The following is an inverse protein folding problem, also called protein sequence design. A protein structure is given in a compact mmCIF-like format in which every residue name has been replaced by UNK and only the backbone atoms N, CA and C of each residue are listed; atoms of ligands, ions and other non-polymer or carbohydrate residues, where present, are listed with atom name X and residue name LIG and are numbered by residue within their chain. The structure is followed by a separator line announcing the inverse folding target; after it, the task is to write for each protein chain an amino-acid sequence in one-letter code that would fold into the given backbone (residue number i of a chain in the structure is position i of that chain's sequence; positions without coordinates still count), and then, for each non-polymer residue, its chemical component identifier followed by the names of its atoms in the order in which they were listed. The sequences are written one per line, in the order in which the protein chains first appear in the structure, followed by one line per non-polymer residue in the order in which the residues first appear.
data_IF_855001933455
#
_entry.id   IF_855001933455
#
_cell.length_a   1.000
_cell.length_b   1.000
_cell.length_c   1.000
_cell.angle_alpha   90.00
_cell.angle_beta   90.00
_cell.angle_gamma   90.00
#
_symmetry.space_group_name_H-M   'P 1'
#
loop_
_entity.id
_entity.type
_entity.pdbx_description
1 polymer ?
#
# COMPACT_ATOMS: atom_id res chain seq x y z
N UNK A 1 -10.41 -57.10 -8.39
CA UNK A 1 -10.31 -56.61 -6.43
C UNK A 1 -9.73 -55.71 -6.35
N UNK A 2 -11.04 -54.76 -6.43
CA UNK A 2 -11.10 -52.82 -6.33
C UNK A 2 -10.59 -53.06 -5.36
N UNK A 3 -9.53 -52.10 -5.20
CA UNK A 3 -8.91 -51.48 -4.26
C UNK A 3 -9.68 -50.01 -4.04
N UNK A 4 -11.07 -49.51 -3.70
CA UNK A 4 -11.79 -48.37 -3.24
C UNK A 4 -11.84 -48.39 -1.78
N UNK A 5 -11.62 -46.72 -2.14
CA UNK A 5 -11.92 -45.41 -0.58
C UNK A 5 -11.27 -45.91 0.78
N UNK A 6 -10.34 -45.23 0.58
CA UNK A 6 -9.82 -45.11 2.39
C UNK A 6 -10.26 -43.52 2.42
N UNK A 7 -11.76 -43.38 3.04
CA UNK A 7 -12.26 -42.31 3.75
C UNK A 7 -11.21 -41.70 4.70
N UNK A 8 -10.70 -40.59 4.47
CA UNK A 8 -10.23 -39.68 5.32
C UNK A 8 -10.96 -38.91 6.12
N UNK A 9 -11.78 -39.60 6.78
CA UNK A 9 -12.85 -39.29 8.05
C UNK A 9 -11.21 -38.30 9.43
N UNK A 10 -11.07 -37.43 8.82
CA UNK A 10 -10.38 -36.58 9.63
C UNK A 10 -10.85 -36.55 11.02
N UNK A 11 -10.97 -37.16 12.39
CA UNK A 11 -11.18 -37.18 13.56
C UNK A 11 -11.17 -35.94 14.19
N UNK A 12 -11.61 -34.99 14.26
CA UNK A 12 -12.28 -33.75 15.28
C UNK A 12 -12.51 -34.06 16.20
N UNK A 13 -11.83 -33.80 17.41
CA UNK A 13 -12.24 -34.06 18.36
C UNK A 13 -13.40 -32.81 18.76
N UNK A 14 -14.76 -33.14 18.78
CA UNK A 14 -15.63 -32.36 19.77
C UNK A 14 -15.39 -31.03 20.73
N UNK A 15 -15.14 -30.19 20.28
CA UNK A 15 -14.83 -29.34 21.38
C UNK A 15 -15.94 -28.45 22.03
N UNK A 16 -17.03 -29.45 22.00
CA UNK A 16 -18.84 -29.13 22.60
C UNK A 16 -18.67 -28.06 24.08
N UNK A 17 -17.39 -28.47 24.59
CA UNK A 17 -17.45 -27.54 26.13
C UNK A 17 -17.37 -26.20 25.88
N UNK A 18 -17.26 -25.84 25.18
CA UNK A 18 -17.16 -24.23 24.57
C UNK A 18 -18.63 -23.88 24.01
N UNK A 19 -18.33 -22.67 24.00
CA UNK A 19 -19.95 -22.41 23.94
C UNK A 19 -20.20 -21.56 22.42
N UNK A 20 -18.66 -21.37 22.01
CA UNK A 20 -18.14 -21.01 20.47
C UNK A 20 -18.91 -22.45 20.00
N UNK A 21 -18.60 -23.72 19.99
CA UNK A 21 -18.76 -25.04 19.31
C UNK A 21 -20.08 -25.19 19.32
N UNK A 22 -20.55 -25.20 20.76
CA UNK A 22 -22.06 -25.59 21.25
C UNK A 22 -23.29 -25.11 21.24
N UNK A 23 -22.52 -23.99 21.55
CA UNK A 23 -24.45 -22.66 20.92
C UNK A 23 -23.84 -21.78 19.35
N UNK A 24 -23.17 -21.74 19.20
CA UNK A 24 -22.95 -20.76 17.71
C UNK A 24 -22.91 -22.17 16.11
N UNK A 25 -24.05 -21.92 15.34
CA UNK A 25 -23.58 -23.01 14.40
C UNK A 25 -22.18 -22.00 13.19
N UNK A 26 -21.73 -22.98 12.13
CA UNK A 26 -20.54 -22.66 11.53
C UNK A 26 -20.81 -21.25 10.80
N UNK A 27 -21.82 -20.55 10.34
CA UNK A 27 -22.19 -19.83 9.46
C UNK A 27 -22.00 -18.51 10.63
N UNK A 28 -22.41 -18.41 11.51
CA UNK A 28 -21.86 -17.36 12.65
C UNK A 28 -20.52 -17.29 13.47
N UNK A 29 -19.93 -18.36 13.62
CA UNK A 29 -18.50 -18.72 13.65
C UNK A 29 -17.38 -18.03 12.42
N UNK A 30 -17.97 -18.36 11.73
CA UNK A 30 -17.43 -18.08 10.15
C UNK A 30 -17.45 -16.56 10.22
N UNK A 31 -18.50 -15.56 10.41
CA UNK A 31 -19.17 -14.42 10.41
C UNK A 31 -17.69 -13.91 11.95
N UNK A 32 -18.13 -14.30 12.61
CA UNK A 32 -16.98 -13.73 13.81
C UNK A 32 -15.52 -13.65 13.59
N UNK A 33 -15.51 -14.78 13.04
CA UNK A 33 -13.55 -15.42 12.52
C UNK A 33 -13.65 -13.95 11.18
N UNK A 34 -13.98 -13.87 10.12
CA UNK A 34 -14.37 -12.70 9.63
C UNK A 34 -13.76 -11.72 9.54
N UNK A 35 -14.41 -11.31 10.75
CA UNK A 35 -14.86 -9.37 11.52
C UNK A 35 -13.16 -9.83 12.45
N UNK A 36 -13.11 -10.52 13.28
CA UNK A 36 -11.75 -10.45 14.06
C UNK A 36 -10.86 -11.11 13.41
N UNK A 37 -10.28 -11.40 12.07
CA UNK A 37 -9.57 -11.48 11.60
C UNK A 37 -9.28 -10.38 9.90
N UNK A 38 -10.74 -9.64 10.09
CA UNK A 38 -9.94 -8.51 8.80
C UNK A 38 -9.10 -7.19 9.32
N UNK A 39 -8.31 -6.93 7.58
CA UNK A 39 -7.47 -6.00 8.21
C UNK A 39 -7.94 -4.28 8.85
N UNK A 40 -7.57 -4.42 9.88
CA UNK A 40 -7.54 -2.88 10.58
C UNK A 40 -6.47 -2.34 10.70
N UNK A 41 -6.63 -0.93 10.99
CA UNK A 41 -5.86 -0.08 11.11
C UNK A 41 -4.87 -0.30 12.70
N UNK A 42 -3.51 -0.17 12.80
CA UNK A 42 -2.93 -0.28 13.72
C UNK A 42 -3.29 0.77 14.92
N UNK A 43 -3.45 0.17 16.16
CA UNK A 43 -4.29 0.63 17.43
C UNK A 43 -3.75 2.01 17.98
N UNK A 44 -1.92 1.58 18.23
CA UNK A 44 -1.57 2.72 18.66
C UNK A 44 -0.47 3.47 17.39
N UNK A 45 -0.14 2.86 16.40
CA UNK A 45 0.87 3.27 15.32
C UNK A 45 0.00 4.11 13.95
N UNK A 46 0.51 5.77 14.60
CA UNK A 46 -0.34 6.72 13.42
C UNK A 46 1.57 7.05 12.74
N UNK A 47 1.36 7.20 11.07
CA UNK A 47 2.13 7.59 10.26
C UNK A 47 2.38 9.06 10.92
N UNK A 48 3.46 10.09 10.84
CA UNK A 48 3.80 11.29 10.86
C UNK A 48 2.72 12.42 10.24
N UNK A 49 2.32 13.40 11.34
CA UNK A 49 0.76 13.80 10.51
C UNK A 49 1.29 14.54 9.27
N UNK A 50 2.54 15.13 8.82
CA UNK A 50 3.26 15.99 7.90
C UNK A 50 3.52 14.87 6.73
N UNK A 51 3.35 13.63 7.07
CA UNK A 51 3.95 13.08 5.83
C UNK A 51 3.29 12.35 4.83
N UNK A 52 3.65 12.79 3.86
CA UNK A 52 2.86 12.76 2.27
C UNK A 52 2.83 11.60 1.81
N UNK A 53 2.69 10.23 2.85
CA UNK A 53 1.67 8.96 2.16
C UNK A 53 0.29 9.16 3.32
N UNK A 54 0.08 9.71 4.67
CA UNK A 54 -1.17 10.15 5.35
C UNK A 54 -2.23 10.54 4.43
N UNK A 55 -3.53 9.88 4.72
CA UNK A 55 -4.22 10.06 4.14
C UNK A 55 -5.50 10.04 4.99
N UNK A 56 -6.80 9.95 4.48
CA UNK A 56 -7.78 10.37 5.52
C UNK A 56 -8.44 8.62 5.58
N UNK A 57 -7.95 7.81 4.70
CA UNK A 57 -8.18 6.50 4.62
C UNK A 57 -7.33 5.77 5.09
N UNK A 58 -6.06 6.22 5.03
CA UNK A 58 -4.64 5.52 5.36
C UNK A 58 -3.80 6.16 6.16
N UNK A 59 -4.02 6.85 7.61
CA UNK A 59 -3.74 7.25 8.28
C UNK A 59 -3.07 6.36 9.18
N UNK A 60 -2.76 4.71 9.32
CA UNK A 60 -2.25 4.20 10.01
C UNK A 60 -1.21 2.84 9.32
N UNK A 61 -0.37 2.10 9.49
CA UNK A 61 -0.15 0.78 9.30
C UNK A 61 -1.74 0.17 9.08
N UNK A 62 -1.38 -0.85 8.61
CA UNK A 62 -2.77 -1.95 8.40
C UNK A 62 -2.05 -3.24 8.70
N UNK A 63 -2.85 -4.02 9.52
CA UNK A 63 -2.50 -5.53 10.40
C UNK A 63 -3.83 -6.56 10.87
N UNK A 64 -3.61 -7.32 10.92
CA UNK A 64 -4.45 -8.69 10.89
C UNK A 64 -4.12 -8.79 12.05
N UNK A 65 -4.90 -8.50 13.40
CA UNK A 65 -4.67 -9.88 14.53
C UNK A 65 -5.08 -11.19 14.32
N UNK A 66 -3.61 -11.56 14.60
CA UNK A 66 -4.11 -13.12 14.38
C UNK A 66 -4.06 -14.07 15.99
N UNK A 67 -4.28 -13.21 16.92
CA UNK A 67 -3.60 -13.35 18.93
C UNK A 67 -5.44 -14.54 18.98
N UNK A 68 -6.23 -14.49 18.21
CA UNK A 68 -8.02 -15.16 18.14
C UNK A 68 -7.39 -16.84 18.00
N UNK A 69 -5.99 -17.01 16.76
CA UNK A 69 -6.04 -18.04 16.14
C UNK A 69 -5.13 -18.92 17.33
N UNK A 70 -4.84 -18.65 18.68
CA UNK A 70 -4.09 -19.15 19.38
C UNK A 70 -4.50 -20.05 20.65
N UNK A 71 -6.22 -19.82 20.14
CA UNK A 71 -6.73 -19.80 21.78
C UNK A 71 -7.09 -21.47 21.52
N UNK A 72 -7.37 -22.34 20.08
CA UNK A 72 -7.48 -23.64 20.33
C UNK A 72 -7.24 -24.48 18.95
N UNK A 73 -7.22 -25.45 18.69
CA UNK A 73 -6.65 -26.14 17.41
C UNK A 73 -8.02 -25.69 16.30
N UNK A 74 -9.08 -26.07 16.64
CA UNK A 74 -10.45 -25.67 15.85
C UNK A 74 -10.48 -24.26 15.22
N UNK A 75 -10.21 -23.32 16.49
CA UNK A 75 -10.19 -21.89 16.04
C UNK A 75 -9.30 -21.39 15.06
N UNK A 76 -8.04 -22.00 15.04
CA UNK A 76 -6.71 -22.10 14.51
C UNK A 76 -7.48 -22.71 12.92
N UNK A 77 -7.81 -23.87 12.91
CA UNK A 77 -7.79 -24.38 11.66
C UNK A 77 -9.08 -23.89 10.37
N UNK A 78 -10.30 -22.93 11.62
CA UNK A 78 -11.01 -22.66 11.04
C UNK A 78 -10.82 -21.42 10.81
N UNK A 79 -10.21 -20.41 11.41
CA UNK A 79 -9.69 -19.02 11.41
C UNK A 79 -8.27 -18.75 10.23
N UNK A 80 -7.67 -20.18 10.13
CA UNK A 80 -6.76 -19.99 9.12
C UNK A 80 -7.34 -19.85 7.68
N UNK A 81 -8.12 -21.14 7.61
CA UNK A 81 -9.09 -20.53 5.99
C UNK A 81 -9.55 -19.68 5.92
N UNK A 82 -9.87 -18.94 6.75
CA UNK A 82 -10.63 -17.11 6.84
C UNK A 82 -9.77 -16.59 6.39
N UNK A 83 -8.36 -16.39 6.85
CA UNK A 83 -7.42 -15.37 6.53
C UNK A 83 -7.08 -15.88 4.94
N UNK A 84 -6.90 -16.79 4.51
CA UNK A 84 -6.39 -17.58 3.01
C UNK A 84 -7.53 -16.47 2.30
N UNK A 85 -9.05 -16.77 2.36
CA UNK A 85 -9.68 -16.09 1.27
C UNK A 85 -10.02 -14.72 1.67
N UNK A 86 -9.79 -14.20 2.33
CA UNK A 86 -9.58 -12.47 2.23
C UNK A 86 -8.66 -11.75 2.43
N UNK A 87 -7.43 -11.91 1.72
CA UNK A 87 -6.00 -10.84 1.78
C UNK A 87 -6.31 -9.71 1.42
N UNK A 88 -6.03 -8.86 1.91
CA UNK A 88 -5.78 -7.56 1.04
C UNK A 88 -4.75 -7.02 1.18
N UNK A 89 -4.23 -6.44 0.06
CA UNK A 89 -2.71 -6.21 -0.12
C UNK A 89 -2.58 -4.63 -0.81
N UNK A 90 -1.78 -3.98 0.26
CA UNK A 90 -1.31 -2.60 -0.59
C UNK A 90 -0.06 -2.40 -0.58
N UNK A 91 0.52 -1.95 -2.00
CA UNK A 91 1.39 -1.72 -2.56
C UNK A 91 1.59 -0.47 -3.12
N UNK A 92 2.91 0.12 -2.69
CA UNK A 92 3.39 1.48 -3.33
C UNK A 92 4.21 1.66 -4.47
N UNK A 93 4.05 1.77 -5.43
CA UNK A 93 4.95 2.11 -6.50
C UNK A 93 5.42 3.77 -5.88
N UNK A 94 6.47 4.09 -5.88
CA UNK A 94 7.39 5.10 -5.60
C UNK A 94 8.55 4.53 -5.31
N UNK A 95 9.86 5.79 -5.32
CA UNK A 95 10.96 5.85 -4.26
C UNK A 95 10.92 5.56 -2.82
N UNK A 96 11.71 4.68 -2.28
CA UNK A 96 11.71 4.67 -0.88
C UNK A 96 11.55 5.88 0.42
N UNK A 97 12.37 7.34 -0.04
CA UNK A 97 11.75 8.59 0.43
C UNK A 97 10.15 8.70 0.26
N UNK A 98 9.52 8.30 -0.21
CA UNK A 98 8.56 8.54 -0.89
C UNK A 98 7.41 7.56 0.33
N UNK A 99 7.59 6.24 0.73
CA UNK A 99 7.39 5.03 0.78
C UNK A 99 6.49 5.18 2.35
N UNK A 100 5.88 4.94 3.10
CA UNK A 100 5.24 4.72 4.50
C UNK A 100 6.56 3.21 4.77
N UNK A 101 7.00 3.50 5.72
CA UNK A 101 7.50 2.39 6.52
C UNK A 101 6.75 1.37 7.03
N UNK A 102 7.35 -0.05 6.42
CA UNK A 102 7.34 -1.15 6.89
C UNK A 102 5.68 -1.84 5.50
N UNK A 103 5.95 -1.06 4.81
CA UNK A 103 5.32 -1.34 3.37
C UNK A 103 5.04 -2.89 2.68
N UNK A 104 4.68 -3.31 2.24
CA UNK A 104 4.48 -4.59 1.31
C UNK A 104 5.36 -4.42 0.64
N UNK A 105 6.20 -5.31 0.00
CA UNK A 105 7.28 -5.37 -0.73
C UNK A 105 6.82 -6.77 -1.59
N UNK A 106 6.35 -6.45 -2.96
CA UNK A 106 5.80 -7.35 -3.94
C UNK A 106 6.76 -8.49 -4.05
N UNK A 107 8.26 -8.77 -3.96
CA UNK A 107 9.17 -9.54 -3.93
C UNK A 107 8.55 -10.28 -2.80
N UNK A 108 8.15 -9.72 -1.07
CA UNK A 108 8.19 -10.39 -0.09
C UNK A 108 6.41 -11.23 -0.82
N UNK A 109 6.01 -10.72 -0.99
CA UNK A 109 4.62 -10.73 -1.08
C UNK A 109 4.40 -12.16 -2.42
N UNK A 110 5.00 -12.12 -3.77
CA UNK A 110 5.41 -13.05 -4.34
C UNK A 110 5.97 -14.64 -3.88
N UNK A 111 6.38 -14.47 -3.07
CA UNK A 111 7.29 -15.84 -2.06
C UNK A 111 6.07 -15.71 -1.28
N UNK A 112 5.59 -15.25 -0.17
CA UNK A 112 4.11 -15.51 0.56
C UNK A 112 3.42 -16.26 -0.41
N UNK A 113 2.95 -15.88 -1.24
CA UNK A 113 1.64 -16.55 -2.21
C UNK A 113 2.74 -18.02 -2.54
N UNK A 114 3.39 -18.29 -2.98
CA UNK A 114 4.27 -19.36 -3.28
C UNK A 114 4.36 -20.58 -1.98
N UNK A 115 5.17 -19.98 -1.02
CA UNK A 115 5.06 -20.95 -0.09
C UNK A 115 3.53 -21.07 0.54
N UNK A 116 2.47 -20.31 0.44
CA UNK A 116 0.78 -21.00 0.53
C UNK A 116 0.42 -21.60 -0.43
N UNK A 117 0.63 -21.69 -1.95
CA UNK A 117 0.82 -22.86 -3.14
C UNK A 117 1.27 -24.07 -2.94
N UNK A 118 3.10 -23.96 -2.12
CA UNK A 118 3.45 -25.32 -2.09
C UNK A 118 2.82 -26.19 -1.21
N UNK A 119 2.05 -25.20 0.34
CA UNK A 119 1.29 -25.55 1.43
C UNK A 119 -0.26 -26.59 0.70
N UNK A 120 -0.58 -26.44 -0.75
CA UNK A 120 -1.72 -26.66 -1.01
C UNK A 120 -2.52 -25.95 -0.84
N UNK A 121 -2.50 -24.66 -0.30
CA UNK A 121 -3.60 -23.79 0.07
C UNK A 121 -3.63 -22.66 -1.15
N UNK A 122 -5.05 -22.27 -0.99
CA UNK A 122 -5.33 -21.79 -2.43
C UNK A 122 -5.77 -19.76 -1.65
N UNK A 123 -5.08 -19.31 -2.00
CA UNK A 123 -5.35 -17.59 -1.51
C UNK A 123 -6.31 -16.94 -2.18
N UNK A 124 -7.00 -16.52 -2.01
CA UNK A 124 -7.89 -15.39 -2.41
C UNK A 124 -7.96 -14.36 -2.13
N UNK A 125 -7.10 -13.15 -3.20
CA UNK A 125 -6.92 -11.89 -2.78
C UNK A 125 -8.30 -11.28 -2.57
N UNK A 126 -9.08 -10.53 -1.98
CA UNK A 126 -9.81 -9.85 -2.04
C UNK A 126 -9.78 -7.91 -2.68
N UNK A 127 -8.59 -7.56 -2.00
CA UNK A 127 -8.60 -6.25 -2.69
C UNK A 127 -7.08 -6.27 -2.77
N UNK A 128 -6.48 -5.46 -3.88
CA UNK A 128 -5.42 -5.09 -3.98
C UNK A 128 -4.91 -3.34 -4.80
N UNK A 129 -4.50 -3.05 -3.56
CA UNK A 129 -4.88 -1.42 -3.92
C UNK A 129 -3.16 -1.00 -4.31
N UNK A 130 -2.83 -0.26 -4.70
CA UNK A 130 -1.79 -0.12 -5.60
C UNK A 130 -1.55 1.93 -5.31
N UNK A 131 -0.77 2.37 -4.55
CA UNK A 131 -0.70 3.71 -4.38
C UNK A 131 0.37 3.76 -5.72
N UNK A 132 0.18 4.72 -6.60
CA UNK A 132 1.16 4.37 -7.91
C UNK A 132 1.25 6.07 -8.52
N UNK A 133 2.97 6.36 -8.43
CA UNK A 133 3.69 7.51 -8.82
C UNK A 133 3.71 7.58 -9.88
N UNK A 134 3.04 8.50 -10.63
CA UNK A 134 2.55 8.41 -12.38
C UNK A 134 4.07 8.32 -13.01
N UNK A 135 5.27 8.77 -12.30
CA UNK A 135 6.49 8.48 -14.05
C UNK A 135 6.83 7.04 -13.82
N UNK A 136 6.71 6.32 -12.42
CA UNK A 136 6.67 4.84 -12.28
C UNK A 136 5.83 3.60 -13.35
N UNK A 137 4.42 4.47 -13.33
CA UNK A 137 3.12 4.06 -13.49
C UNK A 137 3.44 4.24 -15.38
N UNK A 138 4.16 5.27 -16.02
CA UNK A 138 4.15 5.57 -17.36
C UNK A 138 5.21 4.85 -18.15
N UNK A 139 6.28 5.06 -17.07
CA UNK A 139 7.65 4.57 -17.90
C UNK A 139 7.82 3.01 -17.73
N UNK A 140 7.58 2.33 -16.73
CA UNK A 140 7.76 0.90 -16.70
C UNK A 140 6.40 -0.47 -16.37
N UNK A 141 6.93 -1.34 -16.49
CA UNK A 141 5.79 -2.52 -16.61
C UNK A 141 5.57 -2.85 -14.89
N UNK A 142 5.81 -1.93 -14.04
CA UNK A 142 5.89 -2.55 -12.62
C UNK A 142 4.28 -3.08 -12.33
N UNK A 143 3.29 -2.32 -12.50
CA UNK A 143 1.96 -2.64 -12.69
C UNK A 143 1.88 -3.88 -13.30
N UNK A 144 2.05 -4.48 -14.61
CA UNK A 144 1.56 -5.22 -15.12
C UNK A 144 2.87 -6.70 -14.40
N UNK A 145 3.78 -6.47 -14.12
CA UNK A 145 4.76 -7.35 -13.50
C UNK A 145 3.94 -7.86 -12.20
N UNK A 146 2.98 -6.92 -11.23
CA UNK A 146 2.40 -7.11 -9.93
C UNK A 146 1.15 -7.94 -10.46
N UNK A 147 0.50 -7.46 -11.27
CA UNK A 147 -0.73 -8.28 -11.79
C UNK A 147 -0.23 -10.00 -12.67
N UNK A 148 1.25 -10.15 -12.81
CA UNK A 148 1.46 -11.29 -13.33
C UNK A 148 2.02 -12.18 -12.33
N UNK A 149 2.13 -11.73 -10.83
CA UNK A 149 2.54 -12.59 -9.78
C UNK A 149 1.68 -13.59 -9.46
N UNK A 150 2.17 -14.85 -10.20
CA UNK A 150 1.55 -16.25 -9.81
C UNK A 150 0.99 -16.59 -8.26
N UNK A 151 -0.33 -17.16 -8.48
CA UNK A 151 -1.22 -17.23 -7.34
C UNK A 151 -1.98 -15.93 -7.25
N UNK A 152 -1.20 -14.89 -7.51
CA UNK A 152 -1.90 -13.22 -6.99
C UNK A 152 -3.50 -13.21 -7.66
N UNK A 153 -4.91 -13.60 -7.24
CA UNK A 153 -5.95 -13.99 -7.78
C UNK A 153 -6.80 -12.54 -7.36
N UNK A 154 -6.76 -11.25 -7.53
CA UNK A 154 -7.08 -10.30 -6.59
C UNK A 154 -8.87 -10.35 -7.38
N UNK A 155 -9.92 -9.77 -6.84
CA UNK A 155 -11.18 -9.32 -7.14
C UNK A 155 -11.26 -8.51 -7.46
N UNK A 156 -10.94 -7.39 -6.53
CA UNK A 156 -10.86 -5.98 -6.41
C UNK A 156 -8.89 -5.24 -6.68
N UNK A 157 -9.09 -4.16 -7.90
CA UNK A 157 -7.78 -3.18 -7.81
C UNK A 157 -7.99 -2.16 -8.13
N UNK A 158 -7.24 -1.66 -6.85
CA UNK A 158 -7.75 -0.17 -6.67
C UNK A 158 -6.18 0.60 -6.76
N UNK A 159 -6.39 1.71 -8.00
CA UNK A 159 -5.01 2.20 -8.28
C UNK A 159 -5.34 3.82 -7.83
N UNK A 160 -4.54 4.32 -7.19
CA UNK A 160 -4.81 5.24 -6.03
C UNK A 160 -3.49 6.13 -6.81
N UNK A 161 -3.52 7.40 -7.77
CA UNK A 161 -2.65 8.37 -8.11
C UNK A 161 -3.09 9.67 -7.08
N UNK A 162 -2.39 10.21 -6.21
CA UNK A 162 -2.43 10.77 -5.03
C UNK A 162 -1.68 12.59 -5.88
N UNK A 163 -2.33 13.73 -5.13
CA UNK A 163 -1.54 14.55 -5.47
C UNK A 163 0.13 14.93 -5.74
N UNK A 164 0.88 14.08 -4.52
CA UNK A 164 1.81 14.07 -4.79
C UNK A 164 2.76 13.10 -5.71
N UNK A 165 1.55 12.44 -6.62
CA UNK A 165 2.13 11.13 -7.60
C UNK A 165 1.90 11.91 -8.92
N UNK A 166 2.03 13.11 -9.61
CA UNK A 166 1.61 13.61 -10.28
C UNK A 166 3.38 13.90 -10.43
N UNK A 167 3.22 14.02 -11.78
CA UNK A 167 4.92 14.88 -12.59
C UNK A 167 4.41 15.78 -12.06
N UNK A 168 5.71 16.36 -11.84
CA UNK A 168 6.39 18.50 -11.12
C UNK A 168 4.98 18.87 -10.54
N UNK A 169 4.62 18.00 -9.69
CA UNK A 169 3.25 18.18 -8.82
C UNK A 169 3.67 19.24 -8.02
N UNK A 170 5.15 19.45 -7.95
CA UNK A 170 6.06 20.36 -6.61
C UNK A 170 5.82 21.87 -7.30
N UNK A 171 5.44 21.93 -8.74
CA UNK A 171 5.77 23.23 -9.53
C UNK A 171 4.79 23.10 -9.65
N UNK A 172 3.03 23.04 -9.20
CA UNK A 172 2.38 23.32 -10.09
C UNK A 172 1.72 22.93 -11.44
N UNK A 173 2.58 21.92 -11.85
CA UNK A 173 2.28 21.25 -13.33
C UNK A 173 0.95 21.23 -13.43
N UNK A 174 0.09 21.29 -14.80
CA UNK A 174 -0.97 20.91 -15.15
C UNK A 174 -1.11 19.70 -15.02
N UNK A 175 -2.51 19.10 -14.47
CA UNK A 175 -2.93 17.38 -14.14
C UNK A 175 -2.78 16.87 -15.69
N UNK A 176 -1.63 15.57 -15.74
CA UNK A 176 -1.67 15.22 -17.21
C UNK A 176 -1.65 13.58 -16.90
N UNK A 177 -1.81 12.90 -17.37
CA UNK A 177 -1.77 11.02 -17.29
C UNK A 177 -1.45 10.86 -18.57
N UNK A 178 -0.42 9.72 -18.85
CA UNK A 178 -0.20 9.30 -19.96
C UNK A 178 -0.88 7.65 -19.83
N UNK A 179 -1.57 7.02 -20.94
CA UNK A 179 -2.23 6.22 -21.02
C UNK A 179 -1.81 4.94 -21.48
N UNK A 180 -0.19 4.82 -21.36
CA UNK A 180 0.52 4.08 -22.12
C UNK A 180 0.47 2.72 -21.12
N UNK A 181 0.17 2.79 -19.39
CA UNK A 181 -0.16 1.86 -18.50
C UNK A 181 -1.21 1.20 -18.86
N UNK A 182 -2.82 2.28 -18.99
CA UNK A 182 -4.03 1.54 -19.60
C UNK A 182 -3.84 0.73 -20.71
N UNK A 183 -3.10 0.88 -21.67
CA UNK A 183 -3.09 0.40 -22.86
C UNK A 183 -2.39 -1.20 -22.54
N UNK A 184 -1.28 -1.38 -21.78
CA UNK A 184 -0.31 -2.83 -21.44
C UNK A 184 -0.89 -3.56 -20.22
N UNK A 185 -2.09 -2.70 -19.92
CA UNK A 185 -2.07 -3.75 -18.21
C UNK A 185 -3.18 -4.89 -18.95
N UNK A 186 -2.89 -6.14 -18.65
CA UNK A 186 -3.50 -6.98 -18.17
C UNK A 186 -4.49 -7.62 -17.13
N UNK A 187 -5.83 -7.85 -16.65
CA UNK A 187 -5.48 -8.04 -15.44
C UNK A 187 -6.08 -9.38 -15.73
N UNK A 188 -5.45 -10.11 -14.47
CA UNK A 188 -6.05 -11.25 -14.09
C UNK A 188 -7.38 -11.62 -14.05
N UNK A 189 -7.63 -12.70 -14.53
CA UNK A 189 -9.25 -13.50 -14.64
C UNK A 189 -10.15 -13.07 -13.43
N UNK A 190 -9.87 -13.34 -12.24
CA UNK A 190 -10.02 -13.02 -11.09
C UNK A 190 -10.80 -11.66 -10.83
N UNK A 191 -10.10 -10.89 -11.58
CA UNK A 191 -10.75 -9.13 -11.53
C UNK A 191 -12.38 -8.85 -11.43
N UNK A 192 -12.93 -8.35 -10.75
CA UNK A 192 -14.12 -8.01 -11.09
C UNK A 192 -14.33 -6.52 -11.51
N UNK A 193 -13.40 -5.78 -10.66
CA UNK A 193 -13.54 -4.23 -10.42
C UNK A 193 -12.55 -3.98 -10.40
N UNK A 194 -11.46 -2.75 -11.14
CA UNK A 194 -11.08 -1.95 -11.40
C UNK A 194 -11.61 -0.68 -11.15
N UNK A 195 -10.82 0.26 -9.91
CA UNK A 195 -11.00 1.76 -8.96
C UNK A 195 -9.91 2.42 -9.77
N UNK A 196 -10.25 3.08 -10.35
CA UNK A 196 -8.89 4.43 -10.73
C UNK A 196 -9.29 5.14 -9.81
N UNK A 197 -8.30 5.99 -8.60
CA UNK A 197 -8.75 7.05 -7.68
C UNK A 197 -7.88 8.14 -8.13
N UNK A 198 -8.32 8.91 -8.59
CA UNK A 198 -7.40 10.33 -9.15
C UNK A 198 -8.00 11.24 -8.19
N UNK A 199 -6.32 11.90 -7.16
CA UNK A 199 -6.75 13.38 -6.36
C UNK A 199 -6.02 14.17 -6.71
N UNK A 200 -6.39 15.36 -6.41
CA UNK A 200 -5.66 16.60 -6.77
C UNK A 200 -6.06 17.82 -5.36
N UNK A 201 -5.55 19.21 -5.58
CA UNK A 201 -5.79 20.23 -4.76
C UNK A 201 -7.08 20.40 -5.16
N UNK A 202 -8.41 20.77 -4.06
CA UNK A 202 -9.11 21.45 -4.59
C UNK A 202 -9.51 22.89 -5.23
N UNK A 203 -7.99 23.48 -5.72
CA UNK A 203 -7.94 24.41 -6.64
C UNK A 203 -7.60 24.15 -7.91
N UNK A 204 -7.49 22.32 -7.83
CA UNK A 204 -7.35 22.24 -9.42
C UNK A 204 -8.46 20.94 -9.82
N UNK A 205 -9.57 21.42 -8.83
CA UNK A 205 -10.67 20.47 -8.96
C UNK A 205 -11.47 20.46 -11.02
N UNK A 206 -11.54 21.62 -11.55
CA UNK A 206 -11.78 21.50 -12.65
C UNK A 206 -10.95 21.01 -13.72
N UNK A 207 -9.44 20.72 -13.40
CA UNK A 207 -8.81 20.14 -14.21
C UNK A 207 -8.97 18.66 -14.25
N UNK A 208 -9.22 18.23 -12.53
CA UNK A 208 -9.68 16.76 -12.22
C UNK A 208 -10.56 16.57 -12.63
N UNK A 209 -11.15 17.11 -12.65
CA UNK A 209 -12.79 16.86 -13.59
C UNK A 209 -12.81 16.61 -15.44
N UNK A 210 -11.59 17.63 -15.41
CA UNK A 210 -11.32 17.57 -17.22
C UNK A 210 -10.99 15.75 -17.86
N UNK A 211 -9.86 15.81 -17.02
CA UNK A 211 -9.11 14.60 -17.32
C UNK A 211 -10.44 13.14 -16.86
N UNK A 212 -11.09 13.02 -15.45
CA UNK A 212 -12.06 12.19 -15.14
C UNK A 212 -12.87 12.18 -16.56
N UNK A 213 -14.07 13.15 -17.02
CA UNK A 213 -14.23 13.26 -17.76
C UNK A 213 -13.53 12.24 -19.41
N UNK A 214 -12.81 12.72 -19.39
CA UNK A 214 -11.98 12.43 -20.38
C UNK A 214 -11.72 10.55 -20.74
N UNK A 215 -11.24 10.21 -19.43
CA UNK A 215 -10.82 8.84 -18.79
C UNK A 215 -11.64 8.03 -18.66
N UNK A 216 -13.32 8.53 -18.59
CA UNK A 216 -14.45 7.78 -18.08
C UNK A 216 -15.03 7.19 -19.75
N UNK A 217 -14.70 8.27 -20.91
CA UNK A 217 -14.80 8.00 -22.30
C UNK A 217 -14.22 6.64 -22.62
N UNK A 218 -12.51 7.08 -22.62
CA UNK A 218 -11.68 6.70 -23.62
C UNK A 218 -10.86 5.29 -22.68
N UNK A 219 -10.68 5.22 -21.51
CA UNK A 219 -10.27 4.19 -21.02
C UNK A 219 -11.01 2.54 -20.56
N UNK A 220 -10.11 1.56 -20.96
CA UNK A 220 -10.70 0.68 -21.04
C UNK A 220 -9.61 -0.16 -20.93
N UNK A 221 -10.01 -1.50 -19.43
CA UNK A 221 -9.17 -2.46 -19.40
C UNK A 221 -9.40 -3.80 -19.48
N UNK A 222 -8.60 -4.33 -19.92
CA UNK A 222 -8.89 -5.81 -20.43
C UNK A 222 -7.86 -7.20 -19.36
N UNK A 223 -9.33 -7.58 -19.11
CA UNK A 223 -8.46 -9.31 -18.28
C UNK A 223 -7.68 -10.00 -19.43
N UNK A 224 -7.16 -10.89 -18.91
CA UNK A 224 -6.56 -12.07 -19.70
C UNK A 224 -7.48 -13.08 -20.22
N UNK A 225 -8.36 -13.02 -19.89
CA UNK A 225 -9.84 -13.57 -20.68
C UNK A 225 -9.89 -13.20 -22.06
N UNK A 226 -9.90 -12.28 -22.42
CA UNK A 226 -10.40 -10.80 -23.32
C UNK A 226 -11.27 -10.38 -22.68
N UNK A 227 -12.15 -10.35 -21.45
CA UNK A 227 -12.86 -9.49 -20.60
C UNK A 227 -12.72 -8.17 -21.08
N UNK A 228 -13.23 -7.22 -21.39
CA UNK A 228 -13.40 -5.93 -21.43
C UNK A 228 -13.74 -4.81 -19.74
N UNK A 229 -13.69 -4.06 -19.09
CA UNK A 229 -13.54 -3.46 -18.48
C UNK A 229 -14.25 -2.01 -18.64
N UNK A 230 -15.51 -1.69 -18.61
CA UNK A 230 -15.34 0.42 -18.76
C UNK A 230 -15.92 0.62 -18.13
N UNK A 231 -15.50 1.91 -17.80
CA UNK A 231 -16.36 3.04 -16.46
C UNK A 231 -17.78 2.28 -16.40
N UNK A 232 -18.52 2.40 -15.05
CA UNK A 232 -19.89 2.50 -14.73
C UNK A 232 -20.17 3.66 -13.96
N UNK A 233 -20.49 5.02 -14.65
CA UNK A 233 -21.23 6.12 -14.41
C UNK A 233 -22.07 5.92 -13.06
N UNK A 234 -22.63 5.15 -12.63
CA UNK A 234 -23.65 5.09 -11.54
C UNK A 234 -22.45 5.10 -10.40
N UNK A 235 -21.46 4.23 -10.59
CA UNK A 235 -20.71 3.85 -9.66
C UNK A 235 -19.60 5.01 -9.05
N UNK A 236 -19.85 6.18 -10.24
CA UNK A 236 -18.59 6.93 -10.09
C UNK A 236 -18.89 8.00 -8.73
N UNK A 237 -18.06 8.03 -7.96
CA UNK A 237 -17.82 8.76 -6.77
C UNK A 237 -16.58 9.85 -6.17
N UNK A 238 -17.02 11.22 -6.24
CA UNK A 238 -16.28 12.17 -5.98
C UNK A 238 -16.59 12.53 -4.27
N UNK A 239 -15.00 12.77 -3.46
CA UNK A 239 -15.29 12.95 -2.72
C UNK A 239 -14.32 14.15 -2.35
N UNK A 240 -14.32 14.95 -1.07
CA UNK A 240 -13.58 15.93 -0.58
C UNK A 240 -13.02 15.47 0.66
N UNK A 241 -11.37 15.82 1.36
CA UNK A 241 -11.12 15.82 2.23
C UNK A 241 -9.82 16.60 2.37
N UNK A 242 -9.82 17.40 4.04
CA UNK A 242 -8.48 18.13 4.39
C UNK A 242 -7.51 17.24 4.69
N UNK A 243 -6.17 17.98 4.24
CA UNK A 243 -5.24 17.28 5.10
C UNK A 243 -4.30 18.52 5.73
N UNK A 244 -3.05 18.52 6.19
CA UNK A 244 -2.06 19.23 6.41
C UNK A 244 -1.55 20.09 5.46
N UNK A 245 -1.04 21.22 5.21
CA UNK A 245 -0.19 22.31 4.38
C UNK A 245 1.55 21.37 4.38
N UNK A 246 1.99 20.96 5.85
CA UNK A 246 3.03 20.89 5.68
C UNK A 246 3.08 19.00 5.01
N UNK A 247 3.86 18.90 4.41
CA UNK A 247 4.00 17.69 3.77
C UNK A 247 5.97 17.39 3.78
N UNK A 248 6.24 17.15 4.34
CA UNK A 248 7.85 16.15 4.56
C UNK A 248 8.31 17.44 4.33
N UNK A 249 8.53 18.24 5.67
CA UNK A 249 9.27 19.53 6.16
C UNK A 249 9.01 20.94 4.91
N UNK A 250 8.11 20.60 4.01
CA UNK A 250 8.06 21.96 3.21
C UNK A 250 6.45 22.10 3.67
N UNK A 251 6.01 23.89 3.76
CA UNK A 251 5.12 23.94 3.86
C UNK A 251 4.42 24.32 2.66
N UNK A 252 3.48 24.18 1.58
CA UNK A 252 2.54 24.30 0.92
C UNK A 252 1.63 25.63 0.95
N UNK A 253 1.96 26.84 1.38
CA UNK A 253 1.25 27.70 1.26
C UNK A 253 0.48 28.30 0.46
N UNK A 254 1.16 28.65 -1.10
CA UNK A 254 0.10 28.75 -2.17
C UNK A 254 -1.29 27.82 -2.10
N UNK A 255 -1.47 26.82 -1.51
CA UNK A 255 -2.06 25.30 -1.36
C UNK A 255 -3.34 25.49 -0.43
N UNK A 256 -2.91 26.51 0.20
CA UNK A 256 -3.49 26.56 1.83
C UNK A 256 -5.16 27.42 1.43
N UNK A 257 -6.08 26.16 1.49
CA UNK A 257 -7.60 26.64 1.67
C UNK A 257 -8.02 27.28 3.20
N UNK A 258 -7.40 27.37 4.12
CA UNK A 258 -7.30 27.69 5.07
C UNK A 258 -6.06 27.25 6.32
N UNK A 259 -5.52 28.40 7.41
CA UNK A 259 -4.22 28.17 8.04
C UNK A 259 -3.91 26.37 8.29
N UNK A 260 -2.70 25.79 7.83
CA UNK A 260 -2.30 24.71 7.88
C UNK A 260 -2.74 23.50 7.31
N UNK A 261 -3.92 24.18 6.34
CA UNK A 261 -4.74 22.85 5.69
C UNK A 261 -4.75 23.19 4.03
N UNK A 262 -4.91 21.64 3.45
CA UNK A 262 -4.79 21.59 2.03
C UNK A 262 -6.52 20.68 2.11
N UNK A 263 -7.37 21.56 0.93
CA UNK A 263 -8.25 21.01 0.43
C UNK A 263 -8.11 20.28 -0.14
N UNK A 264 -8.64 18.72 -0.35
CA UNK A 264 -8.04 17.69 -1.75
C UNK A 264 -9.92 17.57 -2.38
N UNK A 265 -9.67 16.85 -3.30
CA UNK A 265 -10.71 16.37 -4.26
C UNK A 265 -10.21 15.37 -5.14
N UNK A 266 -11.24 14.04 -4.61
CA UNK A 266 -10.64 12.98 -5.16
C UNK A 266 -12.16 12.20 -6.09
N UNK A 267 -11.65 11.77 -7.59
CA UNK A 267 -13.17 11.17 -7.95
C UNK A 267 -12.70 9.81 -8.36
N UNK A 268 -13.37 8.46 -7.89
CA UNK A 268 -13.08 7.20 -8.16
C UNK A 268 -14.02 6.89 -9.54
N UNK A 269 -13.10 6.55 -10.21
CA UNK A 269 -13.25 6.12 -11.48
C UNK A 269 -13.64 4.45 -11.31
N UNK A 270 -14.74 3.86 -11.40
CA UNK A 270 -15.01 2.49 -11.08
C UNK A 270 -15.12 1.61 -12.47
N UNK A 271 -14.14 1.00 -13.07
CA UNK A 271 -14.52 -0.22 -14.15
C UNK A 271 -15.12 -1.27 -14.04
N UNK A 272 -16.21 -1.78 -14.33
CA UNK A 272 -16.69 -3.42 -14.31
C UNK A 272 -16.66 -3.97 -15.59
N UNK A 273 -16.79 -5.46 -16.01
CA UNK A 273 -16.95 -6.26 -17.22
C UNK A 273 -18.36 -5.45 -17.74
N UNK A 274 -17.77 -5.16 -18.98
CA UNK A 274 -18.82 -4.36 -19.67
C UNK A 274 -20.33 -5.34 -20.22
N UNK A 275 -20.35 -6.86 -20.10
CA UNK A 275 -21.24 -7.33 -20.61
C UNK A 275 -21.55 -7.42 -22.15
N UNK A 276 -21.84 -6.50 -22.72
CA UNK A 276 -21.94 -5.94 -23.60
C UNK A 276 -20.61 -7.16 -24.80
N UNK A 277 -20.97 -8.17 -25.77
CA UNK A 277 -20.17 -8.25 -26.54
C UNK A 277 -19.67 -7.91 -28.03
N UNK A 278 -20.82 -6.47 -28.05
CA UNK A 278 -20.32 -5.75 -29.17
C UNK A 278 -19.30 -4.47 -28.94
N UNK A 279 -18.88 -4.53 -27.33
CA UNK A 279 -18.37 -3.46 -27.29
C UNK A 279 -16.70 -3.56 -27.48
N UNK A 280 -16.60 -2.18 -28.37
CA UNK A 280 -14.98 -2.47 -29.11
C UNK A 280 -14.38 -1.48 -27.89
N UNK A 281 -12.84 -2.35 -27.70
CA UNK A 281 -11.59 -1.65 -27.26
C UNK A 281 -12.09 -0.22 -27.45
N UNK A 282 -11.94 1.11 -26.76
CA UNK A 282 -11.23 2.05 -27.65
C UNK A 282 -9.93 2.16 -27.54
N UNK A 283 -9.21 3.13 -27.96
CA UNK A 283 -7.68 3.53 -27.88
C UNK A 283 -7.28 4.05 -26.60
N UNK A 284 -7.06 4.00 -25.52
CA UNK A 284 -7.05 5.20 -24.10
C UNK A 284 -6.19 6.50 -24.84
N UNK A 285 -6.76 7.09 -24.49
CA UNK A 285 -6.42 8.95 -24.52
C UNK A 285 -5.69 9.06 -23.56
N UNK A 286 -4.21 9.76 -24.04
CA UNK A 286 -3.54 10.77 -22.84
C UNK A 286 -4.42 11.64 -22.28
N UNK A 287 -4.62 11.93 -21.27
CA UNK A 287 -4.96 12.99 -20.26
C UNK A 287 -3.89 14.59 -20.27
N UNK A 288 -4.85 15.12 -20.60
CA UNK A 288 -4.11 16.24 -20.75
C UNK A 288 -5.08 17.79 -20.05
N UNK A 289 -4.71 18.50 -19.27
CA UNK A 289 -5.47 19.95 -19.69
C UNK A 289 -5.59 20.90 -20.57
N UNK A 290 -6.41 21.59 -21.12
CA UNK A 290 -6.44 22.59 -22.58
C UNK A 290 -5.24 24.01 -21.42
N UNK A 291 -5.00 24.59 -21.83
CA UNK A 291 -3.42 25.76 -21.36
C UNK A 291 -4.53 26.64 -20.91
N UNK A 292 -5.84 26.95 -21.33
CA UNK A 292 -6.47 28.04 -20.68
C UNK A 292 -6.81 27.15 -19.42
N UNK A 293 -7.14 26.52 -19.10
CA UNK A 293 -7.26 25.57 -17.49
C UNK A 293 -6.02 25.77 -17.20
N UNK A 294 -5.14 25.99 -17.23
CA UNK A 294 -3.78 26.12 -16.51
C UNK A 294 -3.17 27.37 -16.25
N UNK A 295 -3.80 28.36 -17.26
CA UNK A 295 -3.19 29.56 -16.91
C UNK A 295 -3.56 29.97 -15.59
N UNK A 296 -4.67 29.70 -15.11
CA UNK A 296 -5.28 30.48 -14.52
C UNK A 296 -5.36 30.22 -12.49
N UNK A 297 -4.02 29.62 -12.80
CA UNK A 297 -3.45 29.08 -10.89
C UNK A 297 -2.05 29.68 -10.95
N UNK A 298 -1.50 30.41 -11.60
CA UNK A 298 0.31 31.42 -12.15
C UNK A 298 0.20 32.09 -10.87
N UNK A 299 -0.18 32.21 -9.38
CA UNK A 299 0.42 33.73 -9.29
C UNK A 299 1.05 33.61 -7.76
N UNK A 300 1.76 32.16 -7.24
CA UNK A 300 2.16 32.09 -5.79
C UNK A 300 3.77 31.23 -5.71
N UNK A 301 4.03 31.26 -4.72
CA UNK A 301 5.42 30.54 -4.81
C UNK A 301 5.09 29.84 -4.04
N UNK A 302 5.11 28.65 -4.21
CA UNK A 302 4.64 27.27 -4.30
C UNK A 302 4.80 26.45 -2.75
N UNK A 303 6.07 26.63 -1.77
CA UNK A 303 6.32 26.19 -0.34
C UNK A 303 7.35 26.99 0.01
N UNK A 304 7.01 27.30 1.07
CA UNK A 304 8.19 27.76 2.41
C UNK A 304 8.54 26.06 3.37
N UNK A 305 10.22 26.15 3.24
CA UNK A 305 10.62 25.17 4.27
C UNK A 305 10.29 25.35 5.92
N UNK A 306 10.08 24.49 6.31
CA UNK A 306 9.28 24.50 7.92
C UNK A 306 10.39 24.85 8.79
N UNK A 307 11.88 24.43 8.09
CA UNK A 307 12.99 24.12 9.28
C UNK A 307 14.37 24.43 8.48
N UNK A 308 14.68 25.40 8.88
CA UNK A 308 16.15 26.39 8.95
C UNK A 308 16.59 26.04 10.73
N UNK A 309 15.20 26.04 11.53
CA UNK A 309 15.15 26.38 13.01
C UNK A 309 14.61 25.04 13.54
N UNK A 310 14.69 24.07 13.01
CA UNK A 310 14.10 22.52 13.46
C UNK A 310 15.33 22.00 13.35
N UNK A 311 16.00 21.84 12.15
CA UNK A 311 17.39 21.32 12.07
C UNK A 311 18.56 21.57 13.02
N UNK A 312 18.73 23.29 13.29
CA UNK A 312 19.35 23.89 14.37
C UNK A 312 19.25 23.17 16.07
N UNK A 313 17.86 23.53 16.10
CA UNK A 313 17.10 22.80 17.56
C UNK A 313 18.03 21.44 17.84
N UNK A 314 17.51 20.59 16.67
CA UNK A 314 17.74 19.53 16.72
C UNK A 314 19.03 19.37 16.59
N UNK A 315 20.30 20.37 15.80
CA UNK A 315 21.97 19.84 16.15
C UNK A 315 21.92 20.42 17.47
N UNK A 316 21.74 21.64 17.93
CA UNK A 316 21.71 22.05 19.51
C UNK A 316 21.88 20.91 20.21
N UNK A 317 20.47 20.12 20.31
CA UNK A 317 20.15 18.96 21.53
C UNK A 317 21.16 17.95 21.42
N UNK A 318 21.46 17.59 20.10
CA UNK A 318 22.39 16.45 19.92
C UNK A 318 23.68 17.07 20.53
N UNK A 319 24.04 18.11 20.15
CA UNK A 319 25.67 18.66 21.01
C UNK A 319 25.58 18.15 22.51
N UNK A 320 24.60 19.16 23.21
CA UNK A 320 24.43 19.04 24.31
C UNK A 320 24.33 17.67 25.03
N UNK A 321 23.75 16.42 24.47
CA UNK A 321 23.59 15.55 24.72
C UNK A 321 24.36 14.41 25.17
N UNK A 322 25.61 14.68 23.82
CA UNK A 322 27.15 13.88 23.69
C UNK A 322 27.93 14.36 24.33
N UNK A 323 27.97 15.69 25.36
CA UNK A 323 28.78 15.99 26.32
C UNK A 323 28.54 15.54 27.76
N UNK A 324 27.63 14.81 28.20
CA UNK A 324 26.42 14.61 29.16
C UNK A 324 26.86 13.14 29.36
N UNK A 325 26.96 12.02 28.45
CA UNK A 325 26.95 10.69 28.68
C UNK A 325 28.35 9.97 28.45
N UNK A 326 28.82 10.08 29.76
CA UNK A 326 30.12 9.04 29.78
C UNK A 326 30.31 8.87 31.05
N UNK A 327 29.83 7.95 31.77
CA UNK A 327 30.19 7.05 32.93
C UNK A 327 29.65 6.32 33.28
N UNK A 328 30.54 4.96 33.22
CA UNK A 328 30.09 3.52 33.80
C UNK A 328 29.49 2.36 32.77
N UNK A 329 30.38 1.32 32.64
CA UNK A 329 29.87 0.46 32.06
C UNK A 329 29.75 -1.11 33.07
N UNK A 330 29.23 -2.32 32.60
CA UNK A 330 29.19 -3.26 33.06
C UNK A 330 28.43 -4.65 31.92
N UNK A 331 29.19 -5.63 31.97
CA UNK A 331 28.62 -6.67 30.95
C UNK A 331 28.32 -7.35 32.05
N UNK A 332 27.28 -9.00 31.42
CA UNK A 332 26.95 -9.58 31.87
C UNK A 332 25.75 -10.20 31.04
N UNK A 333 26.16 -11.91 30.66
CA UNK A 333 26.16 -12.56 29.67
C UNK A 333 24.15 -13.39 29.73
N UNK A 334 23.64 -13.53 29.20
CA UNK A 334 22.52 -14.79 28.57
C UNK A 334 22.20 -14.77 27.33
N UNK A 335 21.59 -16.24 27.35
CA UNK A 335 21.37 -17.35 25.96
C UNK A 335 20.35 -16.87 24.89
N UNK A 336 20.01 -17.50 23.80
CA UNK A 336 19.67 -16.85 22.57
C UNK A 336 18.07 -18.23 22.65
N UNK A 337 17.14 -17.27 22.67
CA UNK A 337 15.44 -18.02 21.98
C UNK A 337 14.62 -17.16 22.48
N UNK A 338 14.60 -16.23 23.12
CA UNK A 338 13.66 -15.20 23.32
C UNK A 338 13.49 -13.49 23.06
N UNK A 339 12.70 -13.84 22.45
CA UNK A 339 11.95 -12.34 22.11
C UNK A 339 11.89 -10.87 23.31
N UNK A 340 12.70 -10.01 23.36
CA UNK A 340 12.80 -8.87 24.28
C UNK A 340 11.56 -8.37 24.57
N UNK A 341 10.74 -9.37 25.94
CA UNK A 341 9.80 -8.72 26.68
C UNK A 341 10.29 -7.31 27.02
N UNK A 342 9.02 -6.29 26.82
CA UNK A 342 8.65 -5.53 27.31
C UNK A 342 9.42 -4.98 28.82
N UNK A 343 10.80 -4.34 28.61
CA UNK A 343 11.39 -3.99 29.51
C UNK A 343 12.12 -2.85 29.50
N UNK A 344 11.58 -2.05 28.51
CA UNK A 344 12.12 -0.58 28.49
C UNK A 344 11.37 0.22 29.32
N UNK A 345 11.95 0.47 31.06
CA UNK A 345 11.98 1.87 31.52
C UNK A 345 12.07 2.77 30.43
N UNK A 346 11.85 2.89 29.59
CA UNK A 346 11.81 4.13 28.17
C UNK A 346 10.93 5.41 29.41
N UNK A 347 11.38 6.02 30.08
CA UNK A 347 11.13 7.31 30.94
C UNK A 347 10.89 8.13 29.30
N UNK A 348 9.67 9.14 29.24
CA UNK A 348 9.55 9.23 27.49
C UNK A 348 10.16 10.36 27.55
N UNK A 349 11.00 10.28 26.00
CA UNK A 349 10.92 11.74 25.05
C UNK A 349 11.24 11.53 23.47
N UNK A 350 10.44 11.59 22.48
CA UNK A 350 11.41 11.50 21.30
C UNK A 350 11.47 10.13 20.91
N UNK A 351 11.05 9.98 19.68
CA UNK A 351 10.84 8.84 18.24
C UNK A 351 12.10 9.83 17.54
N UNK A 352 13.24 9.03 18.18
CA UNK A 352 14.16 9.54 17.48
C UNK A 352 14.33 8.75 15.77
N UNK A 353 13.92 9.38 14.68
CA UNK A 353 14.16 9.38 13.71
C UNK A 353 15.76 8.58 13.30
N UNK A 354 16.09 7.41 13.24
CA UNK A 354 17.01 6.64 12.80
C UNK A 354 17.96 6.89 11.27
N UNK A 355 18.91 8.00 10.97
CA UNK A 355 19.29 8.34 9.90
C UNK A 355 19.77 7.18 8.47
N UNK A 356 19.69 6.03 9.07
CA UNK A 356 19.39 4.51 8.01
C UNK A 356 18.89 4.30 7.28
N UNK A 357 17.58 5.02 7.47
CA UNK A 357 16.52 5.03 6.46
C UNK A 357 16.57 6.55 5.27
N UNK A 358 17.54 7.24 5.77
CA UNK A 358 18.00 8.73 4.76
C UNK A 358 18.68 8.22 3.53
N UNK A 359 19.58 7.08 3.82
CA UNK A 359 20.76 7.01 3.13
C UNK A 359 20.76 5.25 2.71
N UNK A 360 20.44 4.43 2.00
CA UNK A 360 20.33 3.37 1.43
C UNK A 360 22.12 3.57 1.52
N UNK A 361 23.08 2.29 1.48
CA UNK A 361 24.12 1.95 1.39
C UNK A 361 24.77 2.66 0.32
N UNK A 362 25.49 3.63 -0.29
CA UNK A 362 25.71 4.41 -1.79
C UNK A 362 25.53 3.22 -2.74
N UNK A 363 26.74 2.34 -2.46
CA UNK A 363 26.81 0.78 -3.13
C UNK A 363 25.54 0.32 -3.61
N UNK A 364 24.99 0.44 -3.07
CA UNK A 364 23.17 -0.16 -3.82
C UNK A 364 22.39 0.70 -4.36
N UNK A 365 22.87 2.21 -4.63
CA UNK A 365 22.09 2.71 -6.02
C UNK A 365 22.69 2.87 -7.03
N UNK A 366 23.92 2.38 -6.76
CA UNK A 366 25.14 2.23 -8.69
C UNK A 366 24.62 1.08 -9.14
N UNK A 367 24.22 -0.24 -8.77
CA UNK A 367 23.78 -1.28 -9.58
C UNK A 367 22.87 -1.55 -10.23
N UNK A 368 23.07 -2.37 -11.50
CA UNK A 368 21.42 -2.67 -11.69
C UNK A 368 21.05 -3.85 -11.21
N UNK A 369 19.36 -3.86 -10.38
CA UNK A 369 19.15 -5.27 -9.94
C UNK A 369 19.05 -6.33 -11.56
N UNK A 370 19.61 -7.39 -11.03
CA UNK A 370 19.05 -8.46 -11.66
C UNK A 370 18.10 -8.75 -12.19
N UNK A 371 17.04 -8.96 -10.81
CA UNK A 371 15.15 -8.61 -11.08
C UNK A 371 15.17 -7.08 -11.16
N UNK A 372 14.55 -6.25 -12.43
CA UNK A 372 14.24 -4.80 -12.91
C UNK A 372 12.15 -4.90 -12.24
N UNK A 373 11.78 -6.18 -12.03
CA UNK A 373 10.57 -6.09 -11.91
C UNK A 373 10.17 -5.29 -10.83
N UNK A 374 8.56 -4.91 -10.82
CA UNK A 374 8.16 -3.70 -9.83
C UNK A 374 9.21 -2.43 -9.45
N UNK A 375 9.79 -2.09 -10.62
CA UNK A 375 10.55 -0.65 -11.06
C UNK A 375 11.67 -0.62 -10.46
N UNK A 376 12.60 -1.68 -10.44
CA UNK A 376 13.82 -1.55 -10.69
C UNK A 376 14.58 -0.99 -8.95
N UNK A 377 15.72 -0.27 -9.89
CA UNK A 377 16.36 0.91 -8.70
C UNK A 377 15.40 1.69 -8.22
N UNK A 378 14.43 2.01 -9.01
CA UNK A 378 13.40 3.39 -8.52
C UNK A 378 12.65 3.51 -7.32
N UNK A 379 12.42 1.92 -7.39
CA UNK A 379 11.67 1.34 -6.14
C UNK A 379 12.50 1.13 -4.85
N UNK A 380 13.33 0.31 -5.26
CA UNK A 380 14.52 0.01 -4.40
C UNK A 380 14.00 -1.73 -3.66
N UNK A 381 13.02 -2.12 -4.14
CA UNK A 381 12.28 -3.00 -3.92
C UNK A 381 12.73 -4.42 -3.78
N UNK A 382 13.96 -4.10 -4.82
CA UNK A 382 14.81 -6.05 -5.15
C UNK A 382 16.24 -5.57 -3.75
N UNK A 383 16.47 -4.33 -3.37
CA UNK A 383 17.76 -4.40 -2.24
C UNK A 383 17.10 -5.06 -0.82
N UNK A 384 15.67 -4.17 -0.77
CA UNK A 384 14.74 -4.43 0.70
C UNK A 384 14.85 -6.09 0.79
N UNK A 385 14.76 -6.56 -0.33
CA UNK A 385 13.98 -8.55 0.08
C UNK A 385 15.74 -9.12 -0.02
N UNK A 386 16.95 -8.56 -0.80
CA UNK A 386 18.25 -8.90 -0.49
C UNK A 386 18.79 -8.87 1.07
N UNK A 387 18.01 -7.92 1.81
CA UNK A 387 18.23 -7.54 3.04
C UNK A 387 18.16 -7.98 4.15
N UNK A 388 16.43 -8.65 3.97
CA UNK A 388 15.83 -9.57 4.82
C UNK A 388 16.21 -11.02 4.73
N UNK A 389 16.68 -11.29 3.18
CA UNK A 389 17.25 -12.76 2.62
C UNK A 389 18.30 -12.73 3.61
N UNK A 390 19.69 -11.78 4.24
CA UNK A 390 20.84 -11.93 4.29
C UNK A 390 20.52 -11.84 5.72
N UNK A 391 19.61 -11.23 6.54
CA UNK A 391 19.63 -11.13 8.48
C UNK A 391 18.84 -12.72 8.13
N UNK A 392 17.87 -12.81 7.19
CA UNK A 392 17.12 -14.43 8.09
C UNK A 392 18.16 -15.51 7.96
N UNK A 393 19.22 -15.86 6.88
CA UNK A 393 20.63 -16.87 6.72
C UNK A 393 21.44 -16.36 7.71
N UNK A 394 21.71 -15.44 8.33
CA UNK A 394 22.61 -15.27 9.32
C UNK A 394 21.88 -15.16 10.75
N UNK A 395 20.84 -15.99 10.95
CA UNK A 395 19.79 -16.45 12.39
C UNK A 395 20.00 -17.56 12.67
N UNK A 396 20.49 -18.64 11.22
CA UNK A 396 20.26 -20.07 11.73
C UNK A 396 21.69 -20.35 11.11
N UNK A 397 23.07 -20.16 11.21
CA UNK A 397 24.30 -20.06 11.48
C UNK A 397 24.75 -20.12 12.70
#
# INVERSE_FOLDING_TARGET
MSLHGREVTQFGFEQGQSPLYSALPAELRLAVLRYCLSVCNHPTSQFNRDSIWRRLDYDRPQIVHTSILRTCRRLHDEGLRVLDQNLDYTIFFTAPPERPPQCTNPFDLERRLQDLAQQGRRPSVRNLQVFANLALLESTRSLQDLLDIEHLHPRNVTLAIRHVDFRDWEHDAPLAINSVWVSQTRLPNSVRTVVVQIESLGRKTQQLDHIAKIASRSWTFQRKDGTLLAVNPTRTTTQQWQGRSTLNDKKWVRDETAPHQLSYHLISLHFIPTGDPSFTRPRPEDLSVPAEMAKSLLHMAPSIRVADKQFHRMLTRHTNAIFAGSQHGGFLTMCPGSWPGDASRRSGSVEEMDPTWLFPKLDWLLMEPEDARFGGRVTGYYHQDRVQRSRCSSING
#
